data_IF_497009595855
#
_entry.id   IF_497009595855
#
_cell.length_a   1.000
_cell.length_b   1.000
_cell.length_c   1.000
_cell.angle_alpha   90.00
_cell.angle_beta   90.00
_cell.angle_gamma   90.00
#
_symmetry.space_group_name_H-M   'P 1'
#
loop_
_entity.id
_entity.type
_entity.pdbx_description
1 polymer ?
#
# COMPACT_ATOMS: atom_id res chain seq x y z
N UNK A 1 16.77 16.23 -54.65
CA UNK A 1 15.79 15.20 -55.27
C UNK A 1 14.75 15.82 -55.42
N UNK A 2 14.18 17.06 -55.22
CA UNK A 2 12.75 17.89 -55.06
C UNK A 2 11.74 17.33 -53.80
N UNK A 3 12.15 17.12 -52.73
CA UNK A 3 11.38 17.02 -51.32
C UNK A 3 10.95 17.86 -50.81
N UNK A 4 11.95 19.43 -51.42
CA UNK A 4 11.80 20.70 -50.63
C UNK A 4 12.58 21.16 -49.82
N UNK A 5 14.21 20.69 -49.16
CA UNK A 5 15.21 20.51 -48.36
C UNK A 5 16.11 21.02 -49.42
N UNK A 6 17.00 21.71 -49.40
CA UNK A 6 18.65 22.49 -50.08
C UNK A 6 19.57 21.32 -49.83
N UNK A 7 20.26 20.73 -50.97
CA UNK A 7 21.43 20.08 -51.13
C UNK A 7 22.58 20.16 -49.95
N UNK A 8 22.49 21.22 -49.87
CA UNK A 8 23.72 21.40 -48.38
C UNK A 8 23.01 21.21 -46.58
N UNK A 9 21.82 21.00 -46.86
CA UNK A 9 21.09 21.02 -45.37
C UNK A 9 20.22 19.71 -45.35
N UNK A 10 20.13 18.75 -45.87
CA UNK A 10 19.92 17.81 -46.60
C UNK A 10 20.68 16.42 -46.32
N UNK A 11 19.70 15.85 -45.46
CA UNK A 11 21.48 14.55 -45.26
C UNK A 11 21.32 13.22 -45.95
N UNK A 12 19.98 13.42 -46.86
CA UNK A 12 20.16 12.34 -48.16
C UNK A 12 19.93 13.50 -49.35
N UNK A 13 20.69 13.72 -50.24
CA UNK A 13 20.65 15.30 -51.17
C UNK A 13 20.23 14.12 -52.73
N UNK A 14 19.84 12.65 -52.58
CA UNK A 14 19.13 12.32 -53.38
C UNK A 14 18.32 11.62 -53.82
N UNK A 15 17.80 10.99 -51.98
CA UNK A 15 16.60 10.45 -51.67
C UNK A 15 15.13 11.43 -51.58
N UNK A 16 14.47 12.06 -52.42
CA UNK A 16 13.36 12.40 -52.02
C UNK A 16 12.04 12.32 -51.02
N UNK A 17 12.00 11.26 -50.37
CA UNK A 17 11.63 10.67 -48.93
C UNK A 17 12.16 11.09 -47.60
N UNK A 18 13.66 11.04 -48.28
CA UNK A 18 14.31 11.49 -46.72
C UNK A 18 15.29 12.99 -46.50
N UNK A 19 15.30 13.61 -45.48
CA UNK A 19 15.87 14.58 -45.11
C UNK A 19 16.55 14.88 -44.14
N UNK A 20 16.49 14.17 -42.92
CA UNK A 20 17.02 14.38 -42.04
C UNK A 20 17.64 12.92 -41.28
N UNK A 21 18.49 13.19 -40.40
CA UNK A 21 19.39 12.01 -40.03
C UNK A 21 20.30 11.68 -38.91
N UNK A 22 18.96 11.63 -37.98
CA UNK A 22 19.32 12.33 -36.28
C UNK A 22 20.36 11.69 -35.04
N UNK A 23 20.08 10.40 -35.81
CA UNK A 23 21.54 9.93 -34.83
C UNK A 23 22.48 9.35 -35.78
N UNK A 24 22.54 10.02 -37.61
CA UNK A 24 23.61 9.64 -37.94
C UNK A 24 24.21 8.50 -38.59
N UNK A 25 22.94 7.39 -38.12
CA UNK A 25 22.91 5.79 -38.76
C UNK A 25 23.02 5.26 -40.55
N UNK A 26 22.62 6.27 -40.60
CA UNK A 26 22.55 6.62 -42.28
C UNK A 26 20.99 5.85 -42.84
N UNK A 27 20.30 5.91 -42.02
CA UNK A 27 18.55 5.49 -42.45
C UNK A 27 18.04 7.00 -42.29
N UNK A 28 17.01 7.32 -42.99
CA UNK A 28 16.55 8.65 -42.68
C UNK A 28 15.62 8.50 -42.23
N UNK A 29 15.51 9.91 -41.06
CA UNK A 29 13.99 9.66 -40.08
C UNK A 29 12.57 9.06 -40.10
N UNK A 30 12.32 9.53 -41.68
CA UNK A 30 10.98 8.81 -42.07
C UNK A 30 10.93 7.37 -42.48
N UNK A 31 11.99 7.12 -42.76
CA UNK A 31 12.04 5.50 -42.23
C UNK A 31 12.94 4.51 -41.41
N UNK A 32 13.70 5.43 -40.29
CA UNK A 32 13.70 4.98 -39.23
C UNK A 32 12.62 4.70 -38.70
N UNK A 33 13.50 3.13 -37.79
CA UNK A 33 12.52 3.01 -36.40
C UNK A 33 12.81 3.81 -35.29
N UNK A 34 13.78 3.84 -34.96
CA UNK A 34 14.19 4.79 -33.79
C UNK A 34 15.76 6.02 -34.21
N UNK A 35 14.92 6.89 -34.10
CA UNK A 35 15.50 8.08 -34.85
C UNK A 35 16.49 9.04 -33.91
N UNK A 36 16.72 8.35 -32.88
CA UNK A 36 18.15 9.08 -31.86
C UNK A 36 18.73 7.60 -31.49
N UNK A 37 18.33 6.79 -31.52
CA UNK A 37 19.17 5.15 -31.74
C UNK A 37 19.42 4.74 -29.91
N UNK A 38 18.47 5.16 -29.23
CA UNK A 38 18.94 5.23 -27.35
C UNK A 38 17.68 3.24 -27.32
N UNK A 39 17.50 2.91 -28.50
CA UNK A 39 16.83 1.36 -28.24
C UNK A 39 15.05 1.31 -27.80
N UNK A 40 14.30 2.53 -28.06
CA UNK A 40 12.85 2.91 -27.80
C UNK A 40 12.68 3.26 -29.57
N UNK A 41 11.87 2.46 -30.26
CA UNK A 41 11.30 2.86 -31.20
C UNK A 41 10.13 4.32 -31.16
N UNK A 42 10.44 5.30 -32.22
CA UNK A 42 9.81 6.61 -32.61
C UNK A 42 8.12 6.38 -31.84
N UNK A 43 7.69 4.94 -31.88
CA UNK A 43 6.16 5.09 -32.35
C UNK A 43 5.83 4.72 -30.24
N UNK A 44 6.84 4.37 -29.62
CA UNK A 44 6.82 4.03 -28.09
C UNK A 44 7.72 5.07 -27.65
N UNK A 45 8.37 5.80 -28.00
CA UNK A 45 9.22 6.89 -27.33
C UNK A 45 8.48 8.27 -27.45
N UNK A 46 8.24 8.66 -26.20
CA UNK A 46 7.71 10.00 -25.77
C UNK A 46 8.71 11.47 -26.75
N UNK A 47 9.76 10.87 -27.00
CA UNK A 47 10.97 11.99 -27.06
C UNK A 47 12.18 11.35 -28.09
N UNK A 48 11.41 10.95 -29.44
CA UNK A 48 12.05 10.30 -30.18
C UNK A 48 13.38 11.35 -31.29
N UNK A 49 13.37 12.37 -30.65
CA UNK A 49 14.72 13.09 -31.14
C UNK A 49 16.10 13.29 -29.66
N UNK A 50 15.70 12.50 -28.49
CA UNK A 50 16.28 12.80 -27.80
C UNK A 50 16.81 11.85 -26.98
N UNK A 51 17.90 10.89 -27.09
CA UNK A 51 18.29 9.83 -26.61
C UNK A 51 18.95 9.64 -25.30
N UNK A 52 18.28 10.39 -24.27
CA UNK A 52 18.74 10.45 -22.96
C UNK A 52 17.02 10.24 -22.08
N UNK A 53 16.07 10.71 -23.35
CA UNK A 53 14.51 10.52 -22.33
C UNK A 53 13.53 9.44 -23.52
N UNK A 54 12.96 8.64 -23.03
CA UNK A 54 11.94 7.97 -23.34
C UNK A 54 10.59 7.69 -23.59
N UNK A 55 10.27 8.34 -22.14
CA UNK A 55 8.78 8.46 -20.84
C UNK A 55 8.44 9.74 -20.47
N UNK A 56 7.41 10.00 -20.60
CA UNK A 56 6.67 11.00 -20.21
C UNK A 56 5.23 10.81 -19.37
N UNK A 57 5.45 10.42 -18.27
CA UNK A 57 4.84 9.23 -17.23
C UNK A 57 3.47 10.11 -16.97
N UNK A 58 3.52 11.62 -16.75
CA UNK A 58 2.93 12.38 -16.30
C UNK A 58 2.32 13.41 -17.56
N UNK A 59 2.86 13.32 -18.56
CA UNK A 59 2.65 13.78 -20.36
C UNK A 59 2.90 15.25 -19.87
N UNK A 60 3.58 15.79 -18.96
CA UNK A 60 3.91 17.46 -18.98
C UNK A 60 4.84 17.94 -19.75
N UNK A 61 5.88 17.07 -20.80
CA UNK A 61 6.57 16.92 -21.98
C UNK A 61 8.59 17.45 -21.40
N UNK A 62 8.40 16.91 -19.92
CA UNK A 62 9.60 17.17 -19.11
C UNK A 62 9.75 15.43 -19.52
N UNK A 63 11.28 14.50 -19.49
CA UNK A 63 11.20 12.80 -19.40
C UNK A 63 11.85 12.29 -18.48
N UNK A 64 10.76 11.14 -18.29
CA UNK A 64 10.79 10.97 -16.68
C UNK A 64 12.66 10.55 -16.43
N UNK A 65 13.70 11.43 -17.39
CA UNK A 65 15.06 10.77 -16.52
C UNK A 65 15.47 12.38 -16.04
N UNK A 66 14.69 13.74 -16.61
CA UNK A 66 15.16 14.90 -16.10
C UNK A 66 14.10 15.39 -15.21
N UNK A 67 12.97 14.62 -15.19
CA UNK A 67 12.03 15.11 -14.27
C UNK A 67 12.54 15.14 -12.68
N UNK A 68 11.59 15.21 -11.69
CA UNK A 68 11.43 15.16 -10.24
C UNK A 68 10.57 14.84 -9.93
N UNK A 69 9.12 14.33 -10.12
CA UNK A 69 7.63 13.89 -9.93
C UNK A 69 7.27 13.35 -11.18
N UNK A 70 7.57 12.31 -11.48
CA UNK A 70 7.33 11.74 -12.91
C UNK A 70 5.85 11.55 -13.12
N UNK A 71 4.89 11.33 -12.57
CA UNK A 71 3.73 11.21 -11.97
C UNK A 71 2.91 12.44 -11.79
N UNK A 72 3.48 13.60 -11.37
CA UNK A 72 2.66 14.87 -11.28
C UNK A 72 2.05 14.45 -9.71
N UNK A 73 2.32 13.85 -8.63
CA UNK A 73 1.32 13.08 -7.64
C UNK A 73 1.21 14.49 -6.48
N UNK A 74 2.54 15.00 -6.85
CA UNK A 74 3.51 16.00 -5.65
C UNK A 74 4.20 15.34 -4.65
N UNK A 75 4.61 14.38 -4.56
CA UNK A 75 5.74 13.66 -3.75
C UNK A 75 6.90 13.25 -5.24
N UNK A 76 7.84 14.08 -4.83
CA UNK A 76 9.48 13.74 -5.75
C UNK A 76 9.62 12.77 -5.92
N UNK A 77 10.19 12.05 -6.80
CA UNK A 77 10.57 10.64 -7.28
C UNK A 77 11.55 10.05 -5.98
N UNK A 78 12.54 10.90 -5.63
CA UNK A 78 13.51 10.57 -4.33
C UNK A 78 12.49 10.01 -3.25
N UNK A 79 11.48 10.60 -3.03
CA UNK A 79 10.60 10.42 -1.53
C UNK A 79 9.44 9.69 -2.15
N UNK A 80 8.96 9.46 -3.27
CA UNK A 80 8.09 8.52 -3.80
C UNK A 80 8.62 6.85 -3.57
N UNK A 81 7.82 5.77 -3.11
CA UNK A 81 7.98 5.09 -3.57
C UNK A 81 7.42 3.88 -4.95
N UNK A 82 6.82 4.46 -4.97
CA UNK A 82 6.09 4.25 -6.25
C UNK A 82 6.20 5.69 -7.63
N UNK A 83 7.07 6.04 -7.99
CA UNK A 83 7.29 7.36 -8.80
C UNK A 83 6.37 7.49 -10.26
N UNK A 84 5.60 6.06 -10.68
CA UNK A 84 4.77 6.36 -11.61
C UNK A 84 3.19 5.88 -11.51
N UNK A 85 2.61 5.69 -10.63
CA UNK A 85 2.01 5.74 -10.05
C UNK A 85 0.88 6.84 -9.18
N UNK A 86 0.61 7.92 -10.14
CA UNK A 86 -0.04 8.66 -8.84
C UNK A 86 -1.39 8.54 -8.25
N UNK A 87 -1.37 7.64 -7.84
CA UNK A 87 -2.12 7.10 -6.49
C UNK A 87 -1.67 7.08 -5.47
N UNK A 88 -0.01 6.18 -5.33
CA UNK A 88 0.59 5.76 -4.05
C UNK A 88 2.18 6.45 -4.09
N UNK A 89 2.28 6.26 -3.04
CA UNK A 89 3.58 7.32 -2.57
C UNK A 89 4.34 6.88 -1.25
N UNK A 90 3.93 5.33 -0.60
CA UNK A 90 4.23 4.78 0.31
C UNK A 90 4.29 3.26 0.27
N UNK A 91 4.93 2.43 1.23
CA UNK A 91 4.82 1.08 1.14
C UNK A 91 5.34 0.86 2.35
N UNK A 92 4.54 0.55 3.99
CA UNK A 92 4.52 0.75 5.14
C UNK A 92 5.65 -0.17 5.51
N UNK A 93 5.12 -1.78 4.97
CA UNK A 93 5.35 -2.96 5.10
C UNK A 93 6.85 -3.38 3.96
N UNK A 94 6.88 -2.84 3.10
CA UNK A 94 7.93 -3.03 2.18
C UNK A 94 7.45 -4.20 1.24
N UNK A 95 6.34 -4.90 1.00
CA UNK A 95 5.52 -5.90 0.45
C UNK A 95 5.78 -5.78 -1.03
N UNK A 96 5.72 -4.29 -1.04
CA UNK A 96 5.69 -3.83 -2.88
C UNK A 96 4.15 -3.38 -3.41
N UNK A 97 3.40 -2.85 -2.24
CA UNK A 97 1.69 -2.77 -2.67
C UNK A 97 2.08 -1.50 -1.83
N UNK A 98 1.08 -0.53 -2.56
CA UNK A 98 1.30 0.69 -2.04
C UNK A 98 0.21 0.71 -0.72
N UNK A 99 0.43 1.64 -0.11
CA UNK A 99 -0.76 2.03 0.94
C UNK A 99 -1.65 2.14 0.79
N UNK A 100 -2.15 3.14 -0.35
CA UNK A 100 -3.58 3.58 -0.44
C UNK A 100 -4.09 1.69 -1.09
N UNK A 101 -3.68 0.86 -1.39
CA UNK A 101 -4.10 -0.34 -2.27
C UNK A 101 -3.95 -1.46 -1.52
N UNK A 102 -2.92 -1.45 -0.73
CA UNK A 102 -2.57 -2.46 0.18
C UNK A 102 -3.73 -2.96 1.22
N UNK A 103 -4.25 -3.72 1.27
CA UNK A 103 -5.46 -4.00 2.88
C UNK A 103 -4.60 -4.61 4.41
N UNK A 104 -3.31 -4.53 4.41
CA UNK A 104 -2.50 -4.65 5.43
C UNK A 104 -1.60 -3.66 6.02
N UNK A 105 -1.49 -2.50 5.79
CA UNK A 105 -0.02 -1.55 5.87
C UNK A 105 1.05 -1.99 6.46
N UNK A 106 0.97 -2.85 7.58
CA UNK A 106 1.73 -3.18 8.19
C UNK A 106 2.43 -4.36 8.03
N UNK A 107 1.55 -5.50 7.79
CA UNK A 107 1.36 -6.81 7.59
C UNK A 107 1.65 -7.68 9.09
N UNK A 108 0.87 -6.91 9.82
CA UNK A 108 0.58 -7.58 11.19
C UNK A 108 -0.42 -8.89 10.84
N UNK A 109 -1.53 -8.77 10.14
CA UNK A 109 -2.32 -10.12 10.15
C UNK A 109 -4.14 -9.24 10.22
N UNK A 110 -4.20 -7.84 11.11
CA UNK A 110 -4.83 -7.61 10.60
C UNK A 110 -4.93 -6.32 9.89
N UNK A 111 -6.25 -6.38 9.18
CA UNK A 111 -6.78 -5.59 8.34
C UNK A 111 -7.31 -4.16 9.09
N UNK A 112 -6.41 -3.07 7.53
CA UNK A 112 -6.49 -1.67 8.16
C UNK A 112 -8.07 -0.99 8.30
N UNK A 113 -8.71 -1.55 7.79
CA UNK A 113 -10.54 -1.68 8.22
C UNK A 113 -11.18 -2.07 9.12
N UNK A 114 -10.26 -3.59 9.75
CA UNK A 114 -10.40 -3.98 10.82
C UNK A 114 -9.78 -2.68 11.89
N UNK A 115 -8.68 -2.40 11.87
CA UNK A 115 -7.81 -1.50 12.94
C UNK A 115 -8.77 -0.39 12.91
N UNK A 116 -8.97 0.44 11.74
CA UNK A 116 -9.53 1.57 11.78
C UNK A 116 -11.23 1.63 12.71
N UNK A 117 -11.78 0.13 12.82
CA UNK A 117 -13.40 -0.19 13.51
C UNK A 117 -12.53 -0.51 14.95
N UNK A 118 -11.50 -0.93 15.47
CA UNK A 118 -11.29 -1.22 16.79
C UNK A 118 -11.09 -0.07 17.13
N UNK A 119 -10.23 1.04 17.01
CA UNK A 119 -9.60 1.87 16.87
C UNK A 119 -8.79 2.19 18.50
N UNK A 120 -7.96 0.82 18.44
CA UNK A 120 -6.70 0.64 19.84
C UNK A 120 -5.49 0.38 19.02
N UNK A 121 -5.60 0.37 17.59
CA UNK A 121 -4.71 -0.37 16.85
C UNK A 121 -4.23 1.00 16.13
N UNK A 122 -3.11 0.37 15.00
CA UNK A 122 -2.59 1.08 14.09
C UNK A 122 -2.17 0.60 12.53
N UNK A 123 -3.07 0.85 11.69
CA UNK A 123 -2.36 -0.19 10.11
C UNK A 123 -1.03 0.57 9.30
N UNK A 124 0.06 1.25 10.28
CA UNK A 124 1.28 1.66 10.36
C UNK A 124 2.39 0.90 11.26
N UNK A 125 1.55 -0.16 12.59
CA UNK A 125 2.74 -0.05 13.52
C UNK A 125 2.41 -1.37 13.71
N UNK A 126 3.62 -2.72 13.32
CA UNK A 126 2.93 -4.04 13.71
C UNK A 126 2.87 -4.55 15.23
N UNK A 127 3.66 -3.85 15.89
CA UNK A 127 3.27 -3.78 17.11
C UNK A 127 1.63 -3.60 18.41
N UNK A 128 1.58 -2.55 16.88
CA UNK A 128 -0.06 -2.36 17.73
C UNK A 128 -1.33 -2.92 16.90
N UNK A 129 -1.72 -4.17 17.37
CA UNK A 129 -2.69 -4.54 16.96
C UNK A 129 -3.98 -4.47 17.63
N UNK A 130 -4.88 -4.80 17.44
CA UNK A 130 -6.16 -4.55 18.18
C UNK A 130 -6.04 -6.09 19.04
N UNK A 131 -7.06 -5.46 20.47
CA UNK A 131 -7.32 -6.74 21.67
C UNK A 131 -8.09 -7.70 20.72
N UNK A 132 -7.91 -8.92 20.87
CA UNK A 132 -8.45 -9.81 21.14
C UNK A 132 -8.25 -11.00 21.88
N UNK A 133 -9.16 -11.26 22.74
CA UNK A 133 -9.08 -12.14 23.61
C UNK A 133 -8.97 -13.46 23.83
N UNK A 134 -10.21 -13.95 23.01
CA UNK A 134 -10.33 -15.49 22.44
C UNK A 134 -9.49 -15.80 21.00
N UNK A 135 -8.97 -14.70 20.21
CA UNK A 135 -8.12 -15.14 19.06
C UNK A 135 -8.80 -15.43 17.82
N UNK A 136 -10.28 -15.08 17.70
CA UNK A 136 -11.11 -15.36 16.90
C UNK A 136 -10.81 -14.47 15.47
N UNK A 137 -10.25 -13.53 15.86
CA UNK A 137 -10.14 -12.27 14.52
C UNK A 137 -11.38 -11.31 14.63
N UNK A 138 -12.01 -11.38 15.56
CA UNK A 138 -13.06 -10.53 15.75
C UNK A 138 -12.40 -9.40 17.07
N UNK A 139 -12.05 -7.62 17.19
CA UNK A 139 -11.23 -7.77 18.31
C UNK A 139 -12.62 -7.50 19.54
N UNK A 140 -11.90 -7.07 20.19
CA UNK A 140 -12.78 -6.93 21.89
C UNK A 140 -13.86 -6.00 21.87
N UNK A 141 -13.37 -5.24 21.58
CA UNK A 141 -14.76 -3.92 20.32
C UNK A 141 -15.49 -4.16 20.11
N UNK A 142 -15.51 -4.92 19.07
CA UNK A 142 -16.05 -5.59 17.74
C UNK A 142 -17.07 -7.14 18.75
N UNK A 143 -16.21 -7.66 19.35
CA UNK A 143 -16.69 -9.01 19.79
C UNK A 143 -18.11 -8.60 20.57
N UNK A 144 -19.08 -10.01 20.60
CA UNK A 144 -19.84 -9.77 22.13
C UNK A 144 -19.91 -10.87 22.99
N UNK A 145 -18.79 -11.80 22.69
CA UNK A 145 -18.25 -12.94 23.73
C UNK A 145 -17.32 -12.88 23.91
N UNK A 146 -16.24 -11.98 24.96
CA UNK A 146 -14.74 -11.93 24.41
C UNK A 146 -13.73 -12.88 25.06
N UNK A 147 -14.95 -13.45 25.65
CA UNK A 147 -13.88 -15.22 25.84
C UNK A 147 -14.03 -16.28 25.24
N UNK A 148 -15.18 -16.34 24.51
CA UNK A 148 -15.96 -16.90 23.92
C UNK A 148 -16.47 -18.76 24.72
N UNK A 149 -16.75 -18.60 25.82
CA UNK A 149 -17.65 -19.13 27.19
C UNK A 149 -18.54 -19.29 26.80
N UNK A 150 -19.53 -18.56 25.83
CA UNK A 150 -21.07 -18.68 25.69
C UNK A 150 -21.72 -17.89 26.18
N UNK A 151 -21.38 -17.11 27.52
CA UNK A 151 -21.65 -16.05 27.60
C UNK A 151 -21.46 -14.09 27.48
N UNK A 152 -22.18 -14.01 26.16
CA UNK A 152 -21.83 -12.60 25.73
C UNK A 152 -21.84 -11.67 26.72
N UNK A 153 -20.63 -10.59 26.58
CA UNK A 153 -20.10 -9.82 27.72
C UNK A 153 -21.36 -8.72 28.01
N UNK A 154 -22.20 -8.73 27.81
CA UNK A 154 -23.05 -7.55 28.54
C UNK A 154 -23.99 -8.22 29.70
N UNK A 155 -24.19 -9.78 29.32
CA UNK A 155 -24.61 -11.03 30.70
C UNK A 155 -23.61 -11.58 30.98
N UNK A 156 -22.15 -11.00 31.07
CA UNK A 156 -20.70 -11.36 31.70
C UNK A 156 -20.72 -10.84 32.77
N UNK A 157 -20.39 -11.19 33.51
CA UNK A 157 -19.29 -10.42 35.02
C UNK A 157 -17.81 -10.21 34.95
N UNK A 158 -17.19 -11.47 34.26
CA UNK A 158 -16.04 -11.33 33.96
C UNK A 158 -16.11 -11.93 32.30
N UNK A 159 -15.80 -11.00 31.46
CA UNK A 159 -16.06 -10.74 30.05
C UNK A 159 -14.63 -11.42 29.53
N UNK A 160 -13.71 -11.60 30.81
CA UNK A 160 -12.10 -11.89 30.15
C UNK A 160 -11.36 -13.18 30.87
N UNK A 161 -12.81 -13.55 31.65
CA UNK A 161 -12.20 -15.20 32.27
C UNK A 161 -13.02 -15.97 31.73
N UNK A 162 -12.70 -16.87 30.61
CA UNK A 162 -13.69 -18.04 30.00
C UNK A 162 -14.00 -18.85 31.30
N UNK A 163 -13.62 -19.19 32.44
CA UNK A 163 -14.19 -19.82 33.28
C UNK A 163 -15.26 -19.13 34.32
N UNK A 164 -15.63 -18.29 34.28
CA UNK A 164 -16.30 -17.50 34.95
C UNK A 164 -17.46 -16.49 34.83
N UNK A 165 -18.57 -16.24 34.98
CA UNK A 165 -19.66 -15.59 34.43
C UNK A 165 -20.45 -15.01 35.49
N UNK A 166 -20.43 -15.48 36.45
CA UNK A 166 -21.40 -14.52 37.52
C UNK A 166 -20.99 -14.96 38.66
N UNK A 167 -20.90 -13.50 39.33
CA UNK A 167 -20.67 -13.03 40.70
C UNK A 167 -22.15 -13.10 41.80
N UNK A 168 -22.46 -13.99 42.73
CA UNK A 168 -23.78 -14.22 43.09
C UNK A 168 -23.87 -13.20 44.20
N UNK A 169 -22.92 -12.96 45.12
CA UNK A 169 -22.64 -11.91 45.97
C UNK A 169 -22.03 -10.63 46.38
N UNK A 170 -21.34 -10.60 44.57
CA UNK A 170 -20.45 -9.23 44.63
C UNK A 170 -19.27 -9.41 45.16
N UNK A 171 -18.79 -10.14 45.67
CA UNK A 171 -17.35 -10.34 46.21
C UNK A 171 -16.26 -10.26 45.45
N UNK A 172 -15.90 -10.36 44.07
CA UNK A 172 -15.13 -10.40 43.37
C UNK A 172 -14.53 -11.09 43.11
N UNK A 173 -15.00 -12.83 43.16
CA UNK A 173 -14.96 -14.06 42.55
C UNK A 173 -15.59 -14.91 42.58
N UNK A 174 -15.47 -15.19 40.49
CA UNK A 174 -16.82 -15.78 39.89
C UNK A 174 -16.83 -16.91 40.94
N UNK A 175 -18.46 -17.12 40.74
CA UNK A 175 -19.25 -18.59 41.45
C UNK A 175 -18.31 -20.07 41.03
N UNK A 176 -17.60 -20.23 39.96
CA UNK A 176 -16.83 -21.26 39.83
C UNK A 176 -15.58 -21.44 40.51
N UNK A 177 -15.10 -20.75 41.00
CA UNK A 177 -14.09 -20.33 41.37
C UNK A 177 -14.31 -20.69 43.09
N UNK A 178 -15.46 -19.83 43.41
CA UNK A 178 -15.97 -19.20 44.66
C UNK A 178 -16.67 -20.57 45.52
N UNK A 179 -15.83 -20.83 47.10
CA UNK A 179 -16.65 -21.98 47.72
C UNK A 179 -17.24 -21.89 48.60
N UNK A 180 -18.05 -20.61 48.64
CA UNK A 180 -19.10 -19.92 49.19
C UNK A 180 -19.84 -18.68 48.02
N UNK A 181 -20.33 -19.29 47.02
CA UNK A 181 -21.00 -18.21 46.33
C UNK A 181 -22.60 -17.33 46.68
N UNK A 182 -22.60 -17.33 48.05
CA UNK A 182 -23.93 -16.53 48.24
C UNK A 182 -23.62 -15.80 50.07
N UNK A 183 -21.98 -15.77 50.01
CA UNK A 183 -21.29 -15.06 51.51
C UNK A 183 -20.54 -14.19 50.57
N UNK A 184 -20.69 -12.81 50.51
CA UNK A 184 -19.45 -11.81 50.20
C UNK A 184 -18.58 -11.66 51.20
N UNK A 185 -18.64 -12.38 51.86
CA UNK A 185 -17.20 -12.21 53.44
C UNK A 185 -16.19 -13.89 53.19
N UNK A 186 -16.38 -14.90 52.27
CA UNK A 186 -15.64 -15.95 52.19
C UNK A 186 -15.53 -16.39 50.80
N UNK A 187 -14.48 -16.52 50.31
CA UNK A 187 -14.40 -17.05 48.95
C UNK A 187 -13.73 -18.28 49.04
N UNK A 188 -12.31 -18.69 49.91
CA UNK A 188 -11.60 -19.66 50.03
C UNK A 188 -12.08 -20.65 51.86
N UNK A 189 -12.17 -21.69 51.30
CA UNK A 189 -12.24 -22.83 52.28
C UNK A 189 -10.82 -22.76 53.46
N UNK A 190 -10.40 -21.87 54.42
CA UNK A 190 -9.95 -21.74 55.09
C UNK A 190 -9.68 -22.98 56.67
N UNK A 191 -10.61 -23.34 56.65
CA UNK A 191 -11.55 -23.92 58.13
C UNK A 191 -10.99 -25.09 58.06
N UNK A 192 -11.17 -25.87 56.89
CA UNK A 192 -11.43 -27.69 56.67
C UNK A 192 -11.11 -28.48 58.12
#
# INVERSE_FOLDING_TARGET
DRDGVGDNSDAFPYDGSEWLDYDSDGIGDNSDPDDDNDGWSDSEDAFPYYAEEWWDSDGDGIGDNEDSDDDDDGWPDTQDLFPIDPSENSDNDNDGIGDNSDPDDDNDGWSDIEEDLCGQSSPFDDNQTPDDFDGDMVCDFLDEDDDSDGVGDMDDEFPFDPNEWIDSDEDGVGNNADSFPADETEWDDTDG
#
